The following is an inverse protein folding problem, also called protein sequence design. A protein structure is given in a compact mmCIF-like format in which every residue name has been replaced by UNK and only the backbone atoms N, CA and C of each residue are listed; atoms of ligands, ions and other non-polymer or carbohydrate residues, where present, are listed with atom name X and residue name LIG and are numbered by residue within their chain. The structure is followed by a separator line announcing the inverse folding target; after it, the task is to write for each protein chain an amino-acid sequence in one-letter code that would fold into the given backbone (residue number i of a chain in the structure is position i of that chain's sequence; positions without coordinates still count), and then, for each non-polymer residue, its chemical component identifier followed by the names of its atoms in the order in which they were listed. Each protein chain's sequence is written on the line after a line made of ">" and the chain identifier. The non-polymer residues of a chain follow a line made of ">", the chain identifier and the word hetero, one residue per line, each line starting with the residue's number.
data_IF_220568555893
#
_entry.id   IF_220568555893
#
_cell.length_a   1.000
_cell.length_b   1.000
_cell.length_c   1.000
_cell.angle_alpha   90.00
_cell.angle_beta   90.00
_cell.angle_gamma   90.00
#
_symmetry.space_group_name_H-M   'P 1'
#
loop_
_entity.id
_entity.type
_entity.pdbx_description
1 polymer ?
#
# COMPACT_ATOMS: atom_id res chain seq x y z
N UNK A 1 -17.94 6.36 -6.10
CA UNK A 1 -17.96 5.19 -4.57
C UNK A 1 -17.19 6.38 -3.65
N UNK A 2 -16.56 7.01 -3.52
CA UNK A 2 -16.08 7.89 -1.94
C UNK A 2 -17.30 8.96 -1.67
N UNK A 3 -17.77 10.06 -2.54
CA UNK A 3 -19.05 10.30 -2.21
C UNK A 3 -20.37 9.34 -1.63
N UNK A 4 -20.55 8.34 -2.24
CA UNK A 4 -21.47 7.66 -1.84
C UNK A 4 -20.88 6.51 -0.22
N UNK A 5 -19.75 6.55 -0.27
CA UNK A 5 -19.27 6.10 1.26
C UNK A 5 -19.75 7.31 2.32
N UNK A 6 -19.18 8.73 1.96
CA UNK A 6 -19.62 9.53 2.70
C UNK A 6 -20.95 10.41 2.71
N UNK A 7 -21.72 9.68 2.14
CA UNK A 7 -23.69 10.35 2.28
C UNK A 7 -24.50 8.84 2.94
N UNK A 8 -23.93 7.61 2.31
CA UNK A 8 -25.10 6.69 2.39
C UNK A 8 -24.30 5.19 3.64
N UNK A 9 -23.20 5.78 3.68
CA UNK A 9 -22.02 4.81 4.56
C UNK A 9 -21.90 3.20 3.70
N UNK A 10 -20.92 2.51 4.22
CA UNK A 10 -20.56 1.62 3.95
C UNK A 10 -19.23 1.37 3.88
N UNK A 11 -18.36 0.70 2.87
CA UNK A 11 -17.14 0.46 3.07
C UNK A 11 -16.53 0.90 1.32
N UNK A 12 -14.49 0.40 1.53
CA UNK A 12 -13.84 -0.13 0.49
C UNK A 12 -13.69 -0.94 0.53
N UNK A 13 -13.18 -1.63 -0.74
CA UNK A 13 -13.49 -2.96 -1.27
C UNK A 13 -11.64 -3.01 -1.18
N UNK A 14 -11.16 -4.19 -0.77
CA UNK A 14 -10.14 -4.38 -0.65
C UNK A 14 -9.31 -4.43 -2.41
N UNK A 15 -8.00 -4.11 -2.60
CA UNK A 15 -6.99 -4.21 -3.68
C UNK A 15 -6.60 -5.72 -3.73
N UNK A 16 -7.00 -6.29 -4.98
CA UNK A 16 -6.41 -7.61 -5.09
C UNK A 16 -5.44 -7.94 -6.19
N UNK A 17 -4.76 -6.43 -6.80
CA UNK A 17 -3.97 -6.48 -7.90
C UNK A 17 -2.93 -7.00 -7.53
N UNK A 18 -1.77 -7.93 -8.51
CA UNK A 18 -0.58 -8.31 -8.64
C UNK A 18 0.35 -7.37 -8.68
N UNK A 19 -0.10 -5.85 -8.54
CA UNK A 19 1.12 -5.44 -7.88
C UNK A 19 0.99 -4.56 -6.36
N UNK A 20 0.15 -4.51 -5.87
CA UNK A 20 -0.34 -4.34 -4.25
C UNK A 20 1.00 -4.73 -3.32
N UNK A 21 1.68 -3.87 -3.37
CA UNK A 21 3.24 -4.20 -2.74
C UNK A 21 3.30 -4.28 -1.33
N UNK A 22 2.31 -4.04 -0.40
CA UNK A 22 2.19 -4.68 0.78
C UNK A 22 0.82 -5.71 0.87
N UNK A 23 0.80 -6.64 0.14
CA UNK A 23 -0.41 -7.53 -0.67
C UNK A 23 -1.23 -6.51 -0.45
N UNK A 24 -2.50 -7.58 -0.34
CA UNK A 24 -4.23 -7.35 -0.47
C UNK A 24 -4.46 -7.00 0.39
N UNK A 25 -5.52 -5.45 0.32
CA UNK A 25 -6.12 -4.76 1.34
C UNK A 25 -6.42 -3.29 0.81
N UNK A 26 -7.00 -2.86 1.54
CA UNK A 26 -7.62 -1.76 1.46
C UNK A 26 -6.72 -0.47 1.18
N UNK A 27 -5.88 -0.01 0.44
CA UNK A 27 -4.57 1.19 0.50
C UNK A 27 -5.19 2.31 1.05
N UNK A 28 -4.54 2.87 1.85
CA UNK A 28 -4.02 4.56 2.39
C UNK A 28 -2.90 5.17 2.29
N UNK A 29 -2.54 6.46 2.07
CA UNK A 29 -1.59 7.73 2.18
C UNK A 29 -1.49 7.78 3.71
N UNK A 30 -0.98 7.86 4.42
CA UNK A 30 -0.62 8.11 6.09
C UNK A 30 -0.71 9.57 5.68
N UNK A 31 -1.19 10.34 6.34
CA UNK A 31 -1.12 11.85 6.67
C UNK A 31 -1.17 12.68 5.86
N UNK A 32 -1.33 12.07 4.30
CA UNK A 32 -0.60 12.24 3.11
C UNK A 32 -2.18 13.03 1.83
N UNK A 33 -3.04 13.70 1.89
CA UNK A 33 -4.06 13.76 1.41
C UNK A 33 -3.86 14.29 0.02
N UNK A 34 -2.51 15.18 0.22
CA UNK A 34 -2.01 16.40 -0.82
C UNK A 34 -1.50 14.92 -2.01
N UNK A 35 -0.88 13.84 -1.55
CA UNK A 35 -0.58 12.88 -2.79
C UNK A 35 -1.34 11.83 -2.73
N UNK A 36 -2.61 11.64 -2.10
CA UNK A 36 -3.46 11.02 -2.50
C UNK A 36 -4.65 12.06 -3.62
N UNK A 37 -4.52 13.26 -3.36
CA UNK A 37 -5.07 14.43 -4.62
C UNK A 37 -4.27 14.23 -6.00
N UNK A 38 -2.79 14.51 -5.96
CA UNK A 38 -2.36 14.30 -7.14
C UNK A 38 -2.20 12.81 -7.83
N UNK A 39 -2.64 11.74 -7.22
CA UNK A 39 -2.63 10.37 -7.62
C UNK A 39 -3.81 10.34 -8.29
N UNK A 40 -4.75 10.97 -7.87
CA UNK A 40 -6.35 11.12 -8.50
C UNK A 40 -6.52 11.33 -9.68
N UNK A 41 -5.63 13.07 -9.74
CA UNK A 41 -5.55 13.71 -10.47
C UNK A 41 -4.76 13.23 -12.08
N UNK A 42 -3.93 12.22 -12.00
CA UNK A 42 -2.91 11.50 -12.41
C UNK A 42 -4.05 10.61 -13.13
N UNK A 43 -4.99 9.61 -12.35
CA UNK A 43 -6.02 8.63 -12.98
C UNK A 43 -7.18 9.62 -13.88
N UNK A 44 -7.45 10.70 -13.61
CA UNK A 44 -8.15 11.69 -14.58
C UNK A 44 -7.70 11.78 -15.34
N UNK A 45 -6.25 12.33 -15.62
CA UNK A 45 -5.88 12.30 -16.95
C UNK A 45 -5.79 11.22 -17.65
N UNK A 46 -5.66 9.98 -16.86
CA UNK A 46 -4.97 8.69 -18.05
C UNK A 46 -6.59 8.43 -18.40
N UNK A 47 -7.58 8.76 -18.09
CA UNK A 47 -8.96 8.73 -18.62
C UNK A 47 -9.89 7.76 -17.74
N UNK A 48 -9.29 7.16 -16.76
CA UNK A 48 -9.25 6.22 -15.61
C UNK A 48 -10.58 6.38 -14.47
N UNK A 49 -10.69 7.52 -13.91
CA UNK A 49 -11.67 7.89 -13.48
C UNK A 49 -12.48 9.44 -14.40
N UNK A 50 -13.29 9.60 -13.84
CA UNK A 50 -14.45 10.70 -14.10
C UNK A 50 -13.50 12.05 -13.43
N UNK A 51 -13.90 12.13 -12.10
CA UNK A 51 -13.40 13.08 -11.17
C UNK A 51 -13.03 12.93 -10.23
N UNK A 52 -11.22 13.30 -9.87
CA UNK A 52 -10.77 13.31 -8.89
C UNK A 52 -11.29 13.28 -7.33
N UNK A 53 -11.32 12.31 -6.45
CA UNK A 53 -11.63 12.72 -5.44
C UNK A 53 -10.69 12.27 -4.10
N UNK A 54 -10.66 12.57 -2.92
CA UNK A 54 -9.99 11.66 -2.02
C UNK A 54 -10.89 11.68 -0.70
N UNK A 55 -10.90 10.23 0.02
CA UNK A 55 -11.66 9.96 1.18
C UNK A 55 -10.73 9.65 2.01
N UNK A 56 -11.18 10.31 3.11
CA UNK A 56 -10.27 10.00 4.41
C UNK A 56 -10.88 9.02 5.33
N UNK A 57 -9.41 8.48 5.96
CA UNK A 57 -9.70 6.76 7.26
C UNK A 57 -9.64 7.32 8.58
N UNK A 58 -9.73 7.00 9.06
CA UNK A 58 -9.67 6.94 10.45
C UNK A 58 -9.42 5.56 10.92
N UNK A 59 -8.26 5.41 10.60
CA UNK A 59 -7.72 3.82 11.26
C UNK A 59 -7.15 3.19 12.19
N UNK A 60 -7.46 2.30 12.71
CA UNK A 60 -6.57 1.67 13.99
C UNK A 60 -6.29 0.68 13.78
N UNK A 61 -4.71 0.92 13.85
CA UNK A 61 -3.98 -0.14 12.89
C UNK A 61 -4.22 -1.61 13.42
N UNK A 62 -4.22 -1.42 14.85
CA UNK A 62 -4.35 -3.22 15.68
C UNK A 62 -3.12 -4.53 15.76
N UNK A 63 -2.79 -5.36 15.21
CA UNK A 63 -2.28 -6.24 15.10
C UNK A 63 -1.27 -5.81 13.58
N UNK A 64 -0.19 -4.56 13.77
CA UNK A 64 0.09 -4.30 12.11
C UNK A 64 1.35 -5.10 12.03
N UNK A 65 2.09 -5.08 11.01
CA UNK A 65 3.01 -5.78 10.23
C UNK A 65 3.81 -3.75 9.79
N UNK A 66 4.64 -3.69 10.98
CA UNK A 66 5.33 -2.39 10.46
C UNK A 66 6.70 -2.33 9.86
N UNK A 67 6.68 -2.14 8.58
CA UNK A 67 8.39 -2.15 7.34
C UNK A 67 8.88 -0.87 8.22
N UNK A 68 8.69 -0.31 9.62
CA UNK A 68 9.79 0.62 10.07
C UNK A 68 10.60 0.17 10.80
N UNK A 69 9.58 -0.98 11.43
CA UNK A 69 10.41 -2.32 12.58
C UNK A 69 11.78 -3.19 11.81
N UNK A 70 12.53 -3.59 12.89
CA UNK A 70 13.25 -4.42 12.36
C UNK A 70 12.61 -5.99 12.35
N UNK A 71 12.17 -5.93 13.30
CA UNK A 71 11.33 -7.67 13.30
C UNK A 71 9.87 -7.41 12.23
N UNK A 72 9.80 -6.86 11.65
CA UNK A 72 8.79 -6.89 10.83
C UNK A 72 9.42 -6.58 8.96
N UNK A 73 10.50 -6.21 9.16
CA UNK A 73 11.35 -5.96 7.93
C UNK A 73 11.90 -7.76 7.92
N UNK A 74 12.64 -8.26 8.90
CA UNK A 74 12.95 -9.59 9.40
C UNK A 74 12.05 -10.67 9.10
N UNK A 75 10.50 -10.67 8.99
CA UNK A 75 9.92 -11.43 8.80
C UNK A 75 9.53 -11.64 7.63
N UNK A 76 9.34 -10.08 6.69
CA UNK A 76 8.70 -10.03 4.94
C UNK A 76 10.71 -10.63 4.68
N UNK A 77 11.27 -10.73 5.40
CA UNK A 77 12.84 -11.03 4.69
C UNK A 77 12.74 -12.93 4.55
N UNK A 78 12.07 -13.81 5.99
CA UNK A 78 11.89 -14.52 6.04
C UNK A 78 10.68 -15.19 5.02
N UNK A 79 9.75 -14.31 4.87
CA UNK A 79 8.87 -15.24 3.64
C UNK A 79 9.39 -14.84 2.22
N UNK A 80 10.33 -13.97 1.72
CA UNK A 80 10.60 -14.06 0.81
C UNK A 80 11.67 -15.39 0.46
N UNK A 81 12.44 -15.61 1.26
CA UNK A 81 12.59 -17.04 1.28
C UNK A 81 11.66 -18.78 1.23
N UNK A 82 10.68 -18.36 1.94
CA UNK A 82 9.81 -19.82 1.77
C UNK A 82 9.38 -19.23 0.53
N UNK A 83 8.64 -18.11 0.34
CA UNK A 83 8.41 -17.82 -1.49
C UNK A 83 9.68 -18.59 -2.72
N UNK A 84 10.74 -18.35 -2.58
CA UNK A 84 11.59 -19.07 -3.26
C UNK A 84 11.38 -20.74 -3.10
N UNK A 85 11.79 -21.04 -1.56
CA UNK A 85 11.88 -22.56 -2.15
C UNK A 85 10.32 -23.28 -2.43
N UNK A 86 9.40 -22.60 -1.95
CA UNK A 86 8.36 -22.95 -3.01
C UNK A 86 8.21 -23.21 -4.22
N UNK A 87 8.64 -21.80 -4.25
CA UNK A 87 8.32 -21.54 -5.95
C UNK A 87 9.14 -22.57 -6.51
N UNK A 88 10.79 -23.37 -6.50
CA UNK A 88 11.47 -23.85 -6.88
C UNK A 88 10.74 -25.73 -6.90
N UNK A 89 10.55 -25.73 -5.76
CA UNK A 89 9.51 -26.83 -5.46
C UNK A 89 8.55 -27.12 -6.21
N UNK A 90 7.81 -26.17 -6.78
CA UNK A 90 6.24 -26.08 -7.71
C UNK A 90 6.62 -26.02 -9.11
N UNK A 91 8.28 -25.37 -8.96
CA UNK A 91 8.28 -25.77 -10.72
C UNK A 91 7.75 -24.02 -11.51
N UNK A 92 7.67 -23.42 -10.63
CA UNK A 92 6.77 -21.77 -10.85
C UNK A 92 8.03 -21.06 -10.55
N UNK A 93 7.81 -20.18 -11.58
CA UNK A 93 8.12 -18.63 -11.84
C UNK A 93 7.68 -17.74 -10.67
N UNK A 94 8.99 -17.25 -10.10
CA UNK A 94 8.75 -16.12 -9.30
C UNK A 94 8.79 -14.66 -9.47
N UNK A 95 7.63 -13.82 -9.88
CA UNK A 95 7.14 -12.53 -10.05
C UNK A 95 8.69 -11.60 -9.76
N UNK A 96 8.65 -10.63 -10.47
CA UNK A 96 9.66 -9.80 -10.29
C UNK A 96 9.10 -7.78 -10.07
N UNK A 97 9.70 -7.09 -9.48
CA UNK A 97 9.38 -6.05 -9.32
C UNK A 97 10.17 -4.92 -10.85
N UNK A 98 9.45 -4.71 -11.77
CA UNK A 98 9.32 -4.10 -12.99
C UNK A 98 9.10 -2.46 -13.12
N UNK A 99 10.31 -1.75 -13.76
CA UNK A 99 9.56 -0.55 -13.97
C UNK A 99 11.06 0.37 -14.97
N UNK A 100 10.78 1.20 -15.21
CA UNK A 100 11.77 1.98 -15.48
C UNK A 100 12.68 2.78 -14.79
N UNK A 101 12.17 3.33 -13.47
CA UNK A 101 12.74 4.30 -12.29
C UNK A 101 13.15 3.14 -11.30
N UNK A 102 13.87 3.61 -10.18
CA UNK A 102 14.74 2.88 -9.41
C UNK A 102 13.63 2.54 -8.16
N UNK A 103 12.59 2.90 -8.25
CA UNK A 103 11.46 2.69 -7.42
C UNK A 103 10.49 1.25 -7.84
N UNK A 104 11.01 0.90 -9.16
CA UNK A 104 10.29 0.02 -9.85
C UNK A 104 8.66 0.02 -9.23
N UNK A 105 8.22 0.58 -9.68
CA UNK A 105 6.31 0.87 -9.57
C UNK A 105 5.98 -0.21 -9.89
N UNK A 106 6.40 -1.37 -10.56
CA UNK A 106 5.40 -2.39 -10.72
C UNK A 106 5.83 -3.70 -9.73
N UNK A 107 5.42 -4.11 -8.54
CA UNK A 107 5.67 -4.27 -7.63
C UNK A 107 5.51 -6.06 -7.73
N UNK A 108 5.32 -6.51 -8.53
CA UNK A 108 4.68 -7.99 -8.66
C UNK A 108 5.40 -8.81 -7.09
N UNK A 109 6.84 -8.71 -6.97
CA UNK A 109 7.47 -9.43 -5.91
C UNK A 109 7.00 -9.19 -4.69
N UNK A 110 7.20 -7.80 -4.19
CA UNK A 110 6.54 -7.71 -2.85
C UNK A 110 5.53 -8.13 -2.45
N UNK A 111 3.99 -8.01 -4.05
CA UNK A 111 2.83 -8.65 -3.72
C UNK A 111 3.42 -9.69 -3.37
N UNK A 112 3.91 -10.64 -4.28
CA UNK A 112 3.86 -11.94 -3.64
C UNK A 112 4.44 -12.70 -2.13
N UNK A 113 5.53 -11.66 -2.28
CA UNK A 113 6.22 -11.97 -0.30
C UNK A 113 5.33 -11.75 0.47
N UNK A 114 4.50 -10.30 0.44
CA UNK A 114 3.73 -10.12 1.62
C UNK A 114 2.37 -10.93 1.35
N UNK A 115 2.11 -11.84 0.31
CA UNK A 115 0.93 -12.65 0.40
C UNK A 115 1.33 -13.76 0.92
N UNK A 116 2.52 -14.28 0.61
CA UNK A 116 3.36 -15.71 1.49
C UNK A 116 3.05 -15.26 2.78
N UNK A 117 3.51 -13.97 3.40
CA UNK A 117 3.82 -14.14 4.64
C UNK A 117 2.44 -13.90 5.17
N UNK A 118 1.09 -13.88 4.76
CA UNK A 118 0.34 -13.88 5.43
C UNK A 118 -0.53 -14.99 4.98
N UNK A 119 -0.27 -15.68 3.97
CA UNK A 119 -0.55 -17.38 3.69
C UNK A 119 -0.23 -17.74 4.87
N UNK A 120 1.48 -18.24 5.14
CA UNK A 120 2.03 -18.60 5.88
C UNK A 120 1.52 -18.76 7.28
N UNK A 121 1.65 -17.73 7.87
CA UNK A 121 0.65 -17.16 9.13
C UNK A 121 -0.43 -17.96 9.60
N UNK A 122 -1.40 -17.73 8.46
CA UNK A 122 -2.85 -18.45 8.28
C UNK A 122 -2.48 -19.99 8.19
N UNK A 123 -1.89 -20.55 7.64
CA UNK A 123 -1.75 -22.46 7.39
C UNK A 123 -1.09 -22.51 9.23
N UNK A 124 -0.01 -21.99 9.86
CA UNK A 124 -0.05 -22.04 11.23
C UNK A 124 -0.67 -21.67 12.25
N UNK A 125 -1.95 -21.71 11.75
CA UNK A 125 -2.91 -20.36 12.90
C UNK A 125 -2.38 -19.99 13.68
N UNK A 126 -1.44 -18.83 13.42
CA UNK A 126 -0.86 -17.67 14.05
C UNK A 126 -1.68 -16.35 14.07
N UNK A 127 -1.43 -15.74 14.91
CA UNK A 127 -2.33 -14.20 14.62
C UNK A 127 -2.54 -13.61 13.50
N UNK A 128 -3.43 -13.24 12.90
CA UNK A 128 -3.12 -12.61 11.14
C UNK A 128 -3.14 -10.91 11.58
N UNK A 129 -2.40 -10.66 10.56
CA UNK A 129 -2.14 -9.16 10.88
C UNK A 129 -3.54 -8.21 9.88
N UNK A 130 -3.68 -7.10 10.67
CA UNK A 130 -4.78 -6.65 10.54
C UNK A 130 -4.61 -5.92 9.30
N UNK A 131 -3.24 -5.18 9.84
CA UNK A 131 -2.67 -4.16 8.15
C UNK A 131 -1.21 -4.06 8.20
N UNK A 132 -0.72 -3.24 7.08
CA UNK A 132 0.38 -3.37 6.73
C UNK A 132 0.96 -2.08 7.39
N UNK A 133 2.13 -1.09 7.31
CA UNK A 133 2.37 -0.17 7.21
C UNK A 133 4.07 -0.15 6.79
N UNK A 134 4.33 0.59 5.56
CA UNK A 134 5.66 0.94 5.00
C UNK A 134 6.08 2.18 4.30
N UNK A 135 7.31 2.40 4.15
CA UNK A 135 8.10 3.63 3.35
C UNK A 135 7.56 3.21 2.05
N UNK A 136 7.30 4.30 1.16
CA UNK A 136 7.24 4.07 -0.39
C UNK A 136 7.92 5.13 -0.35
N UNK A 137 9.40 4.87 -1.40
CA UNK A 137 10.32 6.08 -2.06
C UNK A 137 9.93 6.13 -3.54
N UNK A 138 9.18 7.61 -4.14
CA UNK A 138 8.80 7.17 -5.11
C UNK A 138 9.31 9.03 -5.97
N UNK A 139 9.36 8.98 -7.04
CA UNK A 139 9.43 10.24 -7.94
C UNK A 139 10.66 10.28 -7.75
N UNK A 140 11.37 11.69 -8.31
CA UNK A 140 12.64 11.78 -8.46
C UNK A 140 13.55 12.68 -7.44
N UNK A 141 14.39 12.77 -7.43
CA UNK A 141 15.57 12.99 -6.78
C UNK A 141 15.20 14.47 -6.39
N UNK A 142 14.88 15.14 -4.82
CA UNK A 142 14.44 16.47 -4.76
C UNK A 142 15.91 17.76 -4.91
N UNK A 143 17.17 17.11 -5.28
CA UNK A 143 17.89 17.37 -5.34
C UNK A 143 19.10 16.75 -5.90
N UNK A 144 20.10 16.92 -6.86
CA UNK A 144 21.13 15.55 -7.14
C UNK A 144 21.91 14.99 -6.32
N UNK A 145 21.84 13.54 -6.07
CA UNK A 145 22.33 12.85 -4.94
C UNK A 145 21.32 13.20 -3.65
N UNK A 146 20.18 13.27 -3.64
CA UNK A 146 19.26 13.22 -2.56
C UNK A 146 18.81 11.85 -2.39
N UNK A 147 18.94 11.56 -0.97
CA UNK A 147 18.53 10.24 -0.40
C UNK A 147 16.88 10.68 -0.30
N UNK A 148 16.48 11.95 -1.10
CA UNK A 148 14.42 11.87 -0.33
C UNK A 148 14.09 12.19 -1.84
N UNK A 149 12.61 11.69 -2.30
CA UNK A 149 12.40 11.85 -3.25
C UNK A 149 11.33 12.75 -3.24
N UNK A 150 10.80 13.43 -4.50
CA UNK A 150 9.30 13.88 -4.45
C UNK A 150 8.16 13.45 -4.24
N UNK A 151 7.82 12.23 -4.23
CA UNK A 151 6.93 11.79 -3.88
C UNK A 151 6.81 10.77 -2.62
N UNK A 152 7.88 10.50 -1.89
CA UNK A 152 8.17 10.32 -0.78
C UNK A 152 7.01 9.94 0.26
N UNK A 153 6.09 8.63 0.68
CA UNK A 153 4.97 8.68 1.41
C UNK A 153 5.13 7.28 2.77
N UNK A 154 4.14 7.10 3.27
CA UNK A 154 3.86 6.05 4.15
C UNK A 154 2.48 5.62 3.45
N UNK A 155 2.45 4.34 3.06
CA UNK A 155 0.84 3.85 3.03
C UNK A 155 0.65 2.73 3.59
N UNK A 156 -0.48 2.16 4.02
CA UNK A 156 -0.97 1.64 4.45
C UNK A 156 -2.32 0.54 3.84
N UNK A 157 -1.55 -1.25 3.94
CA UNK A 157 -2.62 -1.56 3.43
C UNK A 157 -3.50 -2.30 4.44
N UNK A 158 -4.82 -2.07 4.47
CA UNK A 158 -5.77 -2.46 5.79
C UNK A 158 -6.25 -3.52 5.09
N UNK A 159 -6.19 -4.81 5.98
CA UNK A 159 -6.61 -6.15 5.78
C UNK A 159 -7.61 -6.67 6.34
N UNK A 160 -8.27 -5.85 7.53
CA UNK A 160 -9.38 -6.34 8.56
C UNK A 160 -10.03 -4.92 8.53
N UNK A 161 -11.68 -4.83 7.74
CA UNK A 161 -12.17 -3.70 7.54
C UNK A 161 -12.26 -2.72 8.88
N UNK A 162 -12.45 -3.63 10.32
CA UNK A 162 -12.75 -3.12 11.43
C UNK A 162 -11.86 -2.50 11.83
N UNK A 163 -10.39 -2.33 11.49
CA UNK A 163 -9.55 -1.29 11.36
C UNK A 163 -10.05 0.49 10.98
N UNK A 164 -11.01 0.34 9.85
CA UNK A 164 -11.32 1.36 9.60
C UNK A 164 -12.76 2.03 10.56
N UNK A 165 -12.44 3.15 11.39
CA UNK A 165 -13.29 3.45 12.49
C UNK A 165 -14.39 4.79 11.90
N UNK A 166 -13.89 5.01 10.66
CA UNK A 166 -15.24 6.25 10.05
C UNK A 166 -14.62 6.62 8.57
N UNK A 167 -15.26 7.33 8.07
CA UNK A 167 -14.64 8.53 6.83
C UNK A 167 -14.96 9.51 6.98
N UNK A 168 -14.14 10.26 6.09
CA UNK A 168 -14.22 11.75 6.53
C UNK A 168 -13.81 12.57 5.30
N UNK A 169 -14.33 13.62 4.60
CA UNK A 169 -13.45 14.70 3.56
C UNK A 169 -12.89 15.14 4.33
N UNK A 170 -11.50 14.92 3.89
CA UNK A 170 -10.15 15.79 4.17
C UNK A 170 -10.16 17.29 3.90
N UNK A 171 -10.24 18.29 4.66
CA UNK A 171 -10.14 19.69 4.43
C UNK A 171 -9.11 19.72 3.14
N UNK A 172 -9.07 20.79 2.43
CA UNK A 172 -8.19 20.88 1.36
C UNK A 172 -7.70 22.04 2.24
N UNK A 173 -6.14 21.11 2.91
CA UNK A 173 -5.32 22.43 2.69
C UNK A 173 -4.89 22.95 1.54
N UNK A 174 -4.65 24.54 1.27
CA UNK A 174 -4.18 25.06 0.56
C UNK A 174 -2.63 24.27 -0.34
N UNK A 175 -2.64 24.19 -1.58
CA UNK A 175 -1.41 23.94 -1.26
C UNK A 175 -0.72 24.91 -1.04
N UNK A 176 0.16 24.94 -0.48
CA UNK A 176 1.13 25.93 -0.16
C UNK A 176 2.00 26.07 -1.93
N UNK A 177 1.75 27.11 -1.94
CA UNK A 177 2.04 28.29 -3.10
C UNK A 177 3.70 28.34 -2.83
N UNK A 178 4.59 27.49 -2.92
CA UNK A 178 5.91 28.47 -2.93
C UNK A 178 6.42 29.05 -3.88
#
# INVERSE_FOLDING_TARGET
>A
MGQKILRDGGHLEPSVQQWDWLGHGIYFWEGNPGRAMAWAVQRQKEGKIEAPFVLGAIIDLRHCLDLFDHDGLAQVKQAHRLLMQVSVAAGTKVPRNVGATADRAGRGLDCAVMNTLHQYRKERQELAYDSVRGPFLEGEEIYPGAGFRSENHIQLSVRNAECVKGYFRPLHSKAASF
#
